data_IF_361916500458
#
_entry.id   IF_361916500458
#
_cell.length_a   1.000
_cell.length_b   1.000
_cell.length_c   1.000
_cell.angle_alpha   90.00
_cell.angle_beta   90.00
_cell.angle_gamma   90.00
#
_symmetry.space_group_name_H-M   'P 1'
#
loop_
_entity.id
_entity.type
_entity.pdbx_description
1 polymer ?
#
# COMPACT_ATOMS: atom_id res chain seq x y z
N UNK A 1 -3.20 -5.98 21.86
CA UNK A 1 -2.76 -7.06 20.89
C UNK A 1 -3.68 -8.08 20.14
N UNK A 2 -4.62 -8.34 21.27
CA UNK A 2 -5.65 -9.81 20.43
C UNK A 2 -6.33 -9.01 19.13
N UNK A 3 -6.83 -7.52 19.27
CA UNK A 3 -7.14 -7.14 18.30
C UNK A 3 -6.66 -6.91 17.09
N UNK A 4 -4.93 -6.80 16.76
CA UNK A 4 -4.54 -6.69 16.09
C UNK A 4 -4.00 -8.32 15.43
N UNK A 5 -4.22 -9.20 16.01
CA UNK A 5 -3.91 -10.68 15.83
C UNK A 5 -5.54 -11.18 15.15
N UNK A 6 -6.65 -10.71 15.71
CA UNK A 6 -8.18 -11.18 14.67
C UNK A 6 -8.11 -10.46 13.42
N UNK A 7 -7.84 -9.40 13.21
CA UNK A 7 -7.41 -8.67 11.74
C UNK A 7 -6.74 -9.54 11.08
N UNK A 8 -5.27 -10.18 11.17
CA UNK A 8 -4.43 -10.74 10.89
C UNK A 8 -5.18 -11.98 10.26
N UNK A 9 -5.84 -13.01 11.28
CA UNK A 9 -5.97 -14.18 10.36
C UNK A 9 -7.36 -14.49 9.88
N UNK A 10 -7.96 -13.18 9.34
CA UNK A 10 -8.88 -13.05 8.49
C UNK A 10 -9.86 -14.16 7.71
N UNK A 11 -9.13 -15.35 7.93
CA UNK A 11 -9.59 -16.84 7.70
C UNK A 11 -10.84 -17.70 8.64
N UNK A 12 -10.67 -17.00 9.78
CA UNK A 12 -11.66 -17.34 10.71
C UNK A 12 -12.83 -17.43 10.78
N UNK A 13 -14.05 -17.99 10.17
CA UNK A 13 -14.97 -18.17 9.68
C UNK A 13 -15.95 -17.58 11.17
N UNK A 14 -15.21 -17.52 12.12
CA UNK A 14 -16.77 -17.34 13.77
C UNK A 14 -16.16 -15.81 13.95
N UNK A 15 -15.75 -15.30 14.24
CA UNK A 15 -15.11 -13.87 14.32
C UNK A 15 -15.17 -12.76 13.48
N UNK A 16 -16.82 -11.88 13.72
CA UNK A 16 -17.33 -10.91 12.92
C UNK A 16 -16.05 -9.63 12.94
N UNK A 17 -15.55 -9.34 12.56
CA UNK A 17 -14.41 -8.44 12.45
C UNK A 17 -15.04 -7.55 11.09
N UNK A 18 -16.03 -7.06 11.20
CA UNK A 18 -16.68 -6.54 9.56
C UNK A 18 -15.28 -6.04 9.21
N UNK A 19 -15.57 -6.45 7.95
CA UNK A 19 -14.03 -5.97 6.96
C UNK A 19 -14.99 -5.30 6.22
N UNK A 20 -14.28 -3.56 6.24
CA UNK A 20 -15.38 -2.63 6.12
C UNK A 20 -15.41 -3.36 4.52
N UNK A 21 -16.61 -2.69 4.11
CA UNK A 21 -17.90 -3.02 2.43
C UNK A 21 -17.09 -2.59 1.84
N UNK A 22 -16.22 -1.60 2.14
CA UNK A 22 -15.63 -0.66 0.67
C UNK A 22 -14.35 -2.25 0.42
N UNK A 23 -13.66 -2.84 1.56
CA UNK A 23 -12.82 -3.57 1.06
C UNK A 23 -12.94 -5.21 0.46
N UNK A 24 -14.42 -4.82 0.67
CA UNK A 24 -14.75 -6.25 0.58
C UNK A 24 -15.41 -5.93 -1.16
N UNK A 25 -15.79 -5.15 -1.35
CA UNK A 25 -16.19 -4.45 -2.68
C UNK A 25 -15.07 -4.37 -3.69
N UNK A 26 -14.14 -4.09 -3.04
CA UNK A 26 -12.47 -3.67 -3.52
C UNK A 26 -11.98 -5.33 -3.79
N UNK A 27 -11.89 -6.24 -2.99
CA UNK A 27 -11.93 -7.60 -3.19
C UNK A 27 -12.51 -8.33 -4.88
N UNK A 28 -14.18 -8.45 -4.17
CA UNK A 28 -14.72 -9.05 -5.42
C UNK A 28 -14.37 -8.11 -6.43
N UNK A 29 -14.55 -6.94 -6.53
CA UNK A 29 -14.03 -6.26 -8.23
C UNK A 29 -12.78 -6.93 -8.66
N UNK A 30 -11.62 -7.07 -7.76
CA UNK A 30 -9.96 -7.28 -8.43
C UNK A 30 -9.96 -8.87 -8.93
N UNK A 31 -10.79 -9.62 -7.98
CA UNK A 31 -11.24 -10.85 -8.46
C UNK A 31 -11.56 -10.79 -9.72
N UNK A 32 -12.83 -10.51 -9.61
CA UNK A 32 -13.43 -10.31 -11.63
C UNK A 32 -12.55 -9.95 -12.66
N UNK A 33 -11.65 -9.22 -12.36
CA UNK A 33 -11.09 -8.67 -13.34
C UNK A 33 -9.34 -8.98 -13.28
N UNK A 34 -8.63 -9.75 -12.39
CA UNK A 34 -7.82 -9.87 -12.56
C UNK A 34 -7.74 -11.57 -12.10
N UNK A 35 -6.47 -11.85 -12.74
CA UNK A 35 -6.37 -13.20 -12.86
C UNK A 35 -5.37 -13.89 -11.65
N UNK A 36 -4.79 -13.01 -10.75
CA UNK A 36 -4.76 -13.20 -9.02
C UNK A 36 -4.37 -11.79 -8.84
N UNK A 37 -5.57 -12.09 -7.51
CA UNK A 37 -5.70 -10.46 -6.80
C UNK A 37 -4.66 -10.29 -5.97
N UNK A 38 -3.78 -9.45 -6.37
CA UNK A 38 -3.14 -9.07 -5.74
C UNK A 38 -3.46 -8.15 -4.03
N UNK A 39 -2.24 -8.38 -2.97
CA UNK A 39 -2.98 -8.11 -1.48
C UNK A 39 -3.07 -6.59 -1.45
N UNK A 40 -3.71 -5.88 -0.65
CA UNK A 40 -4.73 -4.54 -0.94
C UNK A 40 -3.66 -3.48 0.08
N UNK A 41 -2.89 -4.07 0.83
CA UNK A 41 -2.10 -3.46 1.32
C UNK A 41 -0.32 -3.21 0.73
N UNK A 42 -0.34 -4.06 0.11
CA UNK A 42 1.03 -3.90 -1.17
C UNK A 42 0.79 -2.53 -1.90
N UNK A 43 -0.36 -3.47 -3.10
CA UNK A 43 -0.52 -2.13 -3.69
C UNK A 43 -1.20 -0.75 -3.66
N UNK A 44 -2.10 -0.83 -2.59
CA UNK A 44 -2.80 0.59 -2.69
C UNK A 44 -1.73 1.42 -1.33
N UNK A 45 -0.85 0.65 -0.48
CA UNK A 45 -0.24 1.78 0.75
C UNK A 45 1.28 1.39 0.30
N UNK A 46 1.60 0.33 0.53
CA UNK A 46 2.73 -0.02 0.70
C UNK A 46 3.83 0.34 -0.64
N UNK A 47 3.32 -0.06 -1.32
CA UNK A 47 4.56 0.46 -3.48
C UNK A 47 4.05 1.47 -3.09
N UNK A 48 2.63 2.52 -3.17
CA UNK A 48 2.89 4.28 -3.30
C UNK A 48 3.83 4.68 -2.58
N UNK A 49 3.35 4.26 -1.29
CA UNK A 49 4.66 5.51 -0.07
C UNK A 49 6.02 4.79 -0.38
N UNK A 50 6.35 3.73 -0.65
CA UNK A 50 7.83 3.67 -1.21
C UNK A 50 8.23 4.21 -2.49
N UNK A 51 7.19 4.39 -3.32
CA UNK A 51 7.36 5.62 -4.30
C UNK A 51 7.45 6.95 -4.10
N UNK A 52 6.60 7.37 -3.12
CA UNK A 52 6.38 8.68 -2.65
C UNK A 52 7.80 8.98 -1.77
N UNK A 53 8.44 7.91 -0.96
CA UNK A 53 9.14 7.83 -0.12
C UNK A 53 10.65 8.36 -0.58
N UNK A 54 11.00 7.60 -1.99
CA UNK A 54 12.05 7.86 -2.93
C UNK A 54 11.96 9.11 -3.86
N UNK A 55 10.81 9.79 -4.05
CA UNK A 55 10.66 10.70 -4.48
C UNK A 55 10.83 12.22 -3.65
N UNK A 56 10.41 11.95 -2.26
CA UNK A 56 11.04 12.75 -1.42
C UNK A 56 12.24 12.89 -0.77
N UNK A 57 12.93 12.01 -0.80
CA UNK A 57 14.51 11.80 -0.44
C UNK A 57 14.98 12.72 -1.83
N UNK A 58 14.69 12.13 -3.28
CA UNK A 58 15.38 12.94 -4.30
C UNK A 58 15.10 14.10 -4.38
N UNK A 59 14.46 14.83 -3.58
CA UNK A 59 13.75 16.29 -3.78
C UNK A 59 14.67 17.35 -2.49
N UNK A 60 14.91 16.02 -1.23
CA UNK A 60 15.75 16.71 -0.24
C UNK A 60 14.65 16.96 1.00
N UNK A 61 13.66 16.34 0.66
CA UNK A 61 12.10 16.50 1.84
C UNK A 61 12.67 15.94 3.36
N UNK A 62 13.10 16.36 4.59
CA UNK A 62 13.04 14.93 5.25
C UNK A 62 12.16 15.29 6.02
N UNK A 63 11.10 15.80 6.60
CA UNK A 63 10.15 15.95 7.36
C UNK A 63 9.08 14.52 7.44
N UNK A 64 8.95 13.91 6.69
CA UNK A 64 8.25 12.87 6.47
C UNK A 64 8.38 11.70 5.84
N UNK A 65 9.96 11.82 5.88
CA UNK A 65 10.45 10.59 4.79
C UNK A 65 10.71 9.18 5.94
N UNK A 66 10.69 9.35 7.45
CA UNK A 66 10.59 8.50 8.12
C UNK A 66 9.37 7.71 8.48
N UNK A 67 8.21 8.56 8.58
CA UNK A 67 6.93 7.49 8.39
C UNK A 67 6.25 7.65 6.95
N UNK A 68 6.64 7.99 5.60
CA UNK A 68 6.42 7.14 4.47
C UNK A 68 7.18 6.16 4.36
N UNK A 69 8.37 6.31 5.04
CA UNK A 69 9.41 4.63 4.16
C UNK A 69 8.74 3.91 5.37
N UNK A 70 8.36 3.52 6.61
CA UNK A 70 7.91 3.17 7.62
C UNK A 70 6.86 2.10 6.95
N UNK A 71 5.76 2.81 6.21
CA UNK A 71 4.46 2.51 5.15
C UNK A 71 5.38 1.97 4.07
N UNK A 72 6.12 2.16 3.25
CA UNK A 72 7.05 1.59 2.08
C UNK A 72 7.17 0.04 2.79
N UNK A 73 8.15 0.19 3.89
CA UNK A 73 8.73 -0.88 4.37
C UNK A 73 7.58 -2.05 4.62
N UNK A 74 6.63 -1.44 5.01
CA UNK A 74 5.60 -2.37 5.36
C UNK A 74 4.86 -3.44 4.00
N UNK A 75 4.92 -2.50 3.05
CA UNK A 75 4.46 -3.21 1.60
C UNK A 75 5.70 -4.22 1.51
N UNK A 76 6.92 -4.06 1.44
CA UNK A 76 8.22 -4.60 0.89
C UNK A 76 7.81 -5.81 2.28
N UNK A 77 7.56 -5.88 3.27
CA UNK A 77 7.35 -7.33 4.16
C UNK A 77 6.32 -7.98 3.82
N UNK A 78 5.11 -7.22 3.40
CA UNK A 78 4.18 -8.31 2.70
C UNK A 78 4.36 -8.76 1.48
N UNK A 79 5.13 -8.57 0.54
CA UNK A 79 5.99 -9.10 -0.60
C UNK A 79 6.53 -10.12 -0.34
N UNK A 80 7.65 -10.19 0.92
CA UNK A 80 8.66 -11.07 1.19
C UNK A 80 7.65 -12.36 1.91
N UNK A 81 6.61 -12.14 2.48
CA UNK A 81 6.05 -13.14 3.20
C UNK A 81 5.05 -13.85 2.27
N UNK A 82 4.73 -13.14 0.79
CA UNK A 82 3.72 -13.64 0.35
C UNK A 82 4.84 -15.02 -0.19
N UNK A 83 5.74 -14.86 -0.34
CA UNK A 83 6.57 -16.05 -1.41
C UNK A 83 7.19 -16.69 0.04
N UNK A 84 6.79 -16.60 0.98
CA UNK A 84 6.89 -17.64 2.00
C UNK A 84 5.74 -18.55 2.63
N UNK A 85 4.91 -18.50 1.81
CA UNK A 85 3.30 -19.42 1.76
C UNK A 85 3.71 -20.29 1.03
N UNK A 86 4.06 -21.73 1.25
CA UNK A 86 4.54 -23.20 0.77
C UNK A 86 3.13 -23.46 -0.45
N UNK A 87 1.78 -23.54 0.16
CA UNK A 87 1.12 -24.05 -0.63
C UNK A 87 0.19 -22.96 -1.67
N UNK A 88 0.94 -22.31 -1.86
CA UNK A 88 0.88 -21.48 -2.88
C UNK A 88 2.04 -21.51 -4.39
N UNK A 89 1.29 -22.19 -5.69
CA UNK A 89 2.00 -22.35 -6.40
C UNK A 89 2.59 -21.47 -7.17
N UNK A 90 4.40 -21.49 -7.07
CA UNK A 90 4.98 -19.85 -7.40
C UNK A 90 4.71 -18.92 -8.76
N UNK A 91 4.47 -19.79 -9.94
CA UNK A 91 3.76 -18.69 -10.70
C UNK A 91 2.71 -18.08 -10.56
N UNK A 92 1.97 -18.57 -9.82
CA UNK A 92 0.95 -17.34 -9.13
C UNK A 92 0.77 -16.46 -8.53
N UNK A 93 1.76 -16.70 -7.51
CA UNK A 93 2.37 -15.49 -6.60
C UNK A 93 3.36 -15.13 -7.10
N UNK A 94 4.21 -15.03 -8.80
CA UNK A 94 4.68 -14.20 -9.42
C UNK A 94 3.77 -13.37 -9.83
N UNK A 95 2.89 -14.01 -10.46
CA UNK A 95 1.52 -12.84 -11.33
C UNK A 95 1.29 -12.05 -10.47
N UNK A 96 0.83 -12.66 -9.24
CA UNK A 96 -0.02 -11.42 -8.02
C UNK A 96 0.84 -10.93 -8.02
N UNK A 97 2.02 -10.75 -7.55
CA UNK A 97 3.30 -9.69 -7.37
C UNK A 97 3.75 -8.64 -8.30
N UNK A 98 3.63 -9.13 -9.05
CA UNK A 98 3.87 -8.53 -10.22
C UNK A 98 2.60 -7.15 -10.91
N UNK A 99 1.60 -7.77 -10.45
CA UNK A 99 0.22 -6.99 -10.83
C UNK A 99 0.18 -6.06 -9.39
N UNK A 100 0.25 -6.37 -8.21
CA UNK A 100 0.64 -5.42 -7.18
C UNK A 100 1.53 -4.56 -7.20
N UNK A 101 2.78 -5.04 -8.00
CA UNK A 101 4.11 -3.80 -8.02
C UNK A 101 3.68 -2.61 -9.03
N UNK A 102 2.90 -3.06 -10.67
CA UNK A 102 2.07 -2.01 -11.47
C UNK A 102 1.41 -1.23 -10.95
N UNK A 103 0.22 -1.74 -10.20
CA UNK A 103 -0.75 -1.03 -9.83
C UNK A 103 -0.32 -0.23 -8.16
N UNK A 104 0.94 -0.16 -7.62
CA UNK A 104 1.00 0.17 -7.03
C UNK A 104 2.22 1.50 -7.34
N UNK A 105 2.79 0.95 -8.01
CA UNK A 105 4.05 2.37 -9.17
C UNK A 105 2.90 3.11 -9.28
N UNK A 106 2.07 2.76 -10.18
CA UNK A 106 0.91 3.42 -10.94
C UNK A 106 -0.10 4.61 -9.44
N UNK A 107 -0.48 3.99 -8.96
CA UNK A 107 -0.44 5.23 -7.66
C UNK A 107 0.17 5.95 -7.16
N UNK A 108 1.22 5.36 -6.72
CA UNK A 108 2.49 5.85 -6.81
C UNK A 108 2.85 7.42 -7.26
N UNK A 109 2.90 7.12 -8.63
CA UNK A 109 3.21 7.95 -9.61
C UNK A 109 1.91 9.49 -9.72
N UNK A 110 0.66 8.91 -9.28
CA UNK A 110 -0.43 9.56 -9.22
C UNK A 110 -0.09 10.27 -8.04
N UNK A 111 -0.10 10.08 -6.86
CA UNK A 111 -0.10 10.40 -5.81
C UNK A 111 1.71 11.21 -5.14
N UNK A 112 2.46 11.26 -5.95
CA UNK A 112 3.37 11.89 -5.49
C UNK A 112 2.93 13.08 -6.27
N UNK A 113 2.98 13.72 -6.76
CA UNK A 113 2.32 14.75 -7.59
C UNK A 113 1.74 15.73 -6.76
N UNK A 114 0.62 14.69 -6.83
CA UNK A 114 -0.60 15.19 -5.62
C UNK A 114 -0.06 16.11 -4.60
N UNK A 115 0.21 15.06 -3.55
CA UNK A 115 1.30 15.32 -2.45
C UNK A 115 2.42 16.55 -2.72
N UNK A 116 2.96 16.80 -3.31
CA UNK A 116 3.81 17.49 -3.65
C UNK A 116 3.15 19.06 -4.14
N UNK A 117 1.69 19.17 -4.94
CA UNK A 117 1.59 20.08 -4.91
C UNK A 117 0.79 20.63 -4.06
N UNK A 118 0.17 19.91 -2.88
CA UNK A 118 -0.35 20.46 -1.64
C UNK A 118 0.48 20.86 -0.49
N UNK A 119 1.67 20.11 -0.50
CA UNK A 119 2.96 20.52 0.26
C UNK A 119 3.18 22.03 -0.45
N UNK A 120 3.18 22.83 -1.63
CA UNK A 120 3.57 23.39 -1.99
C UNK A 120 2.86 24.60 -1.57
N UNK A 121 1.83 24.33 -1.68
CA UNK A 121 0.63 25.39 -1.27
C UNK A 121 0.90 25.90 0.16
N UNK A 122 0.45 24.73 0.84
CA UNK A 122 0.44 24.89 2.27
C UNK A 122 2.09 25.55 3.03
N UNK A 123 3.26 25.75 2.23
CA UNK A 123 4.14 26.29 2.82
C UNK A 123 4.26 27.94 1.84
N UNK A 124 3.50 28.39 0.63
CA UNK A 124 3.32 29.57 0.42
C UNK A 124 2.26 30.28 1.12
N UNK A 125 0.95 29.41 1.64
CA UNK A 125 0.33 30.20 2.99
C UNK A 125 1.18 30.56 3.80
N UNK A 126 1.68 29.53 4.44
CA UNK A 126 2.63 29.91 5.85
C UNK A 126 3.74 30.62 5.73
N UNK A 127 3.88 31.67 4.58
CA UNK A 127 5.09 32.17 4.02
C UNK A 127 4.71 33.85 3.69
N UNK A 128 3.23 33.73 3.96
CA UNK A 128 2.27 35.02 3.72
C UNK A 128 1.87 35.83 5.00
N UNK A 129 2.04 34.76 6.39
CA UNK A 129 1.78 35.41 7.32
C UNK A 129 2.40 35.74 8.11
N UNK A 130 4.12 35.62 7.48
CA UNK A 130 5.08 36.66 8.22
C UNK A 130 5.50 37.69 7.08
#
# INVERSE_FOLDING_TARGET
AGLIYIARTGNTSSVIVAVPRLEQKMRVALERVLPARPRTKEFLVGHPAFVLASALIAVGETGLILPISILGLIGQISLTNTFAHIHTPVGLTIVRVLIGLGLGFAIGLVVTPVYRGIAARIRRAAGRER
#
